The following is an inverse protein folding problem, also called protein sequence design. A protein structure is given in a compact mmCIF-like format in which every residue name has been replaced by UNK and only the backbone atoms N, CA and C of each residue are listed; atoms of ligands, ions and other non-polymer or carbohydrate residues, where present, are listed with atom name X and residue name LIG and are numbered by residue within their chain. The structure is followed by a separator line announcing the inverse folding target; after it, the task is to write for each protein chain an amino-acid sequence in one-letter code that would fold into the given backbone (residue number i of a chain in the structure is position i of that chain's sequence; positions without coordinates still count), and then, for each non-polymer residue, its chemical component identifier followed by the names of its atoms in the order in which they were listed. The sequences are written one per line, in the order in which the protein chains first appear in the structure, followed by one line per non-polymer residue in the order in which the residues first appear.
data_IF_156429210953
#
_entry.id   IF_156429210953
#
_cell.length_a   1.000
_cell.length_b   1.000
_cell.length_c   1.000
_cell.angle_alpha   90.00
_cell.angle_beta   90.00
_cell.angle_gamma   90.00
#
_symmetry.space_group_name_H-M   'P 1'
#
loop_
_entity.id
_entity.type
_entity.pdbx_description
1 polymer ?
#
# COMPACT_ATOMS: atom_id res chain seq x y z
N UNK A 1 19.33 -12.93 -5.12
CA UNK A 1 18.77 -14.45 -4.92
C UNK A 1 19.58 -15.07 -5.88
N UNK A 2 19.90 -14.75 -7.38
CA UNK A 2 20.38 -15.44 -8.00
C UNK A 2 22.08 -16.10 -7.58
N UNK A 3 22.34 -15.17 -7.14
CA UNK A 3 24.17 -15.70 -6.84
C UNK A 3 24.06 -16.56 -5.23
N UNK A 4 22.74 -16.60 -4.38
CA UNK A 4 22.20 -17.37 -3.55
C UNK A 4 21.66 -18.59 -3.73
N UNK A 5 21.53 -19.04 -5.12
CA UNK A 5 21.14 -20.24 -5.38
C UNK A 5 19.49 -20.14 -5.37
N UNK A 6 18.50 -19.73 -4.42
CA UNK A 6 17.25 -19.23 -4.58
C UNK A 6 16.38 -18.96 -6.09
N UNK A 7 17.30 -18.54 -7.00
CA UNK A 7 16.46 -18.89 -8.03
C UNK A 7 17.16 -18.89 -9.15
N UNK A 8 16.82 -19.60 -10.54
CA UNK A 8 17.49 -19.63 -11.30
C UNK A 8 17.15 -19.06 -12.56
N UNK A 9 18.09 -18.45 -13.29
CA UNK A 9 17.93 -17.32 -14.62
C UNK A 9 18.39 -18.19 -15.97
N UNK A 10 16.79 -17.93 -16.64
CA UNK A 10 17.03 -18.69 -18.16
C UNK A 10 16.89 -17.78 -19.41
N UNK A 11 17.71 -17.43 -20.17
CA UNK A 11 17.21 -16.59 -21.69
C UNK A 11 16.05 -16.98 -22.09
N UNK A 12 14.92 -16.51 -22.17
CA UNK A 12 13.33 -16.42 -23.26
C UNK A 12 13.79 -15.48 -23.92
N UNK A 13 13.52 -15.73 -25.39
CA UNK A 13 12.66 -14.67 -26.04
C UNK A 13 11.82 -14.01 -26.23
N UNK A 14 12.00 -12.83 -26.38
CA UNK A 14 11.77 -11.67 -26.11
C UNK A 14 11.18 -10.65 -27.31
N UNK A 15 10.02 -11.23 -28.17
CA UNK A 15 9.64 -10.91 -29.65
C UNK A 15 10.98 -11.24 -30.50
N UNK A 16 10.65 -10.54 -31.74
CA UNK A 16 11.25 -11.32 -32.77
C UNK A 16 12.99 -11.12 -32.83
N UNK A 17 13.32 -10.62 -32.29
CA UNK A 17 15.17 -9.96 -31.88
C UNK A 17 15.61 -10.13 -30.89
N UNK A 18 14.68 -10.03 -29.25
CA UNK A 18 15.54 -9.74 -28.62
C UNK A 18 15.29 -11.14 -27.49
N UNK A 19 16.17 -11.08 -26.06
CA UNK A 19 15.49 -11.88 -25.32
C UNK A 19 15.54 -11.68 -23.83
N UNK A 20 14.53 -11.74 -23.08
CA UNK A 20 14.83 -11.31 -21.50
C UNK A 20 15.04 -12.10 -20.46
N UNK A 21 15.90 -11.86 -20.19
CA UNK A 21 15.81 -13.56 -18.62
C UNK A 21 14.69 -13.82 -17.54
N UNK A 22 14.20 -14.79 -17.81
CA UNK A 22 12.93 -15.60 -16.46
C UNK A 22 13.22 -16.11 -15.70
N UNK A 23 13.31 -15.50 -14.98
CA UNK A 23 13.82 -16.32 -13.44
C UNK A 23 12.79 -17.30 -12.50
N UNK A 24 12.75 -18.52 -12.76
CA UNK A 24 12.31 -19.27 -11.94
C UNK A 24 12.79 -19.97 -10.07
N UNK A 25 12.15 -19.91 -9.64
CA UNK A 25 12.32 -20.43 -7.91
C UNK A 25 13.31 -21.91 -7.75
N UNK A 26 13.98 -21.95 -7.52
CA UNK A 26 14.65 -23.45 -7.05
C UNK A 26 14.08 -23.59 -5.51
N UNK A 27 14.46 -25.50 -5.70
CA UNK A 27 14.38 -25.95 -4.11
C UNK A 27 14.48 -25.07 -2.88
N UNK A 28 15.91 -25.09 -2.78
CA UNK A 28 16.49 -24.40 -1.86
C UNK A 28 16.25 -22.58 -2.01
N UNK A 29 15.16 -22.24 -2.87
CA UNK A 29 14.56 -20.86 -2.68
C UNK A 29 13.22 -21.27 -1.91
N UNK A 30 12.37 -22.47 -2.51
CA UNK A 30 11.26 -22.54 -1.74
C UNK A 30 11.51 -22.76 -0.49
N UNK A 31 12.29 -23.55 0.24
CA UNK A 31 12.71 -23.64 1.66
C UNK A 31 12.91 -22.11 2.34
N UNK A 32 13.75 -21.71 1.66
CA UNK A 32 14.05 -20.48 2.21
C UNK A 32 13.18 -19.32 2.28
N UNK A 33 11.92 -19.38 0.75
CA UNK A 33 10.49 -18.73 1.36
C UNK A 33 9.25 -19.24 2.46
N UNK A 34 9.71 -20.44 2.61
CA UNK A 34 9.02 -20.95 3.65
C UNK A 34 9.22 -20.72 5.01
N UNK A 35 10.84 -20.66 5.37
CA UNK A 35 11.55 -20.01 6.37
C UNK A 35 11.01 -18.73 6.55
N UNK A 36 11.47 -17.79 5.89
CA UNK A 36 10.47 -16.53 5.90
C UNK A 36 9.40 -16.53 6.52
N UNK A 37 8.46 -16.96 5.64
CA UNK A 37 7.21 -16.99 5.95
C UNK A 37 6.71 -17.73 7.38
N UNK A 38 7.52 -18.36 8.15
CA UNK A 38 6.90 -18.25 9.75
C UNK A 38 7.67 -17.32 10.24
N UNK A 39 8.71 -16.33 9.89
CA UNK A 39 9.36 -15.48 10.84
C UNK A 39 8.18 -14.63 11.45
N UNK A 40 8.00 -14.21 12.64
CA UNK A 40 7.59 -13.12 13.07
C UNK A 40 7.87 -11.83 12.62
N UNK A 41 7.10 -11.23 12.61
CA UNK A 41 7.03 -9.71 11.78
C UNK A 41 7.51 -8.69 12.75
N UNK A 42 8.52 -8.00 12.77
CA UNK A 42 8.98 -7.10 13.58
C UNK A 42 8.32 -5.81 13.25
N UNK A 43 7.55 -4.92 14.07
CA UNK A 43 7.23 -3.72 13.68
C UNK A 43 8.42 -2.50 13.67
N UNK A 44 8.95 -2.06 13.55
CA UNK A 44 9.35 -0.53 12.88
C UNK A 44 8.22 0.41 13.48
N UNK A 45 8.52 1.72 14.05
CA UNK A 45 7.88 2.71 14.07
C UNK A 45 7.73 3.22 12.47
N UNK A 46 6.08 3.55 11.76
CA UNK A 46 6.14 3.78 10.71
C UNK A 46 6.37 4.93 10.39
N UNK A 47 7.18 5.56 9.45
CA UNK A 47 7.73 6.78 8.76
C UNK A 47 6.41 7.65 7.64
N UNK A 48 5.52 7.91 8.73
CA UNK A 48 4.12 8.61 8.09
C UNK A 48 4.41 10.27 7.77
N UNK A 49 4.66 10.53 6.32
CA UNK A 49 4.96 11.92 5.98
C UNK A 49 3.98 12.84 5.90
N UNK A 50 2.84 11.80 5.45
CA UNK A 50 1.60 13.03 5.59
C UNK A 50 1.02 12.91 6.79
N UNK A 51 1.05 12.45 8.17
CA UNK A 51 0.56 12.37 9.49
C UNK A 51 2.28 13.25 10.29
N UNK A 52 3.18 13.00 9.64
CA UNK A 52 3.88 14.58 10.50
C UNK A 52 4.14 15.66 9.74
N UNK A 53 3.60 15.82 8.56
CA UNK A 53 3.05 17.44 8.27
C UNK A 53 1.95 17.70 8.36
N UNK A 54 0.86 17.05 8.74
CA UNK A 54 -0.41 17.47 9.48
C UNK A 54 -0.61 17.52 10.99
N UNK A 55 0.87 16.64 11.23
CA UNK A 55 0.91 17.47 13.36
C UNK A 55 1.40 18.69 13.25
N UNK A 56 1.62 19.59 12.03
CA UNK A 56 2.09 20.81 12.15
C UNK A 56 2.12 22.20 11.13
N UNK A 57 0.20 21.81 11.18
CA UNK A 57 -0.64 22.49 9.80
C UNK A 57 -0.70 23.96 10.99
N UNK A 58 -0.19 23.96 12.06
CA UNK A 58 -0.10 25.45 12.75
C UNK A 58 1.08 26.74 12.17
N UNK A 59 2.20 25.12 11.27
CA UNK A 59 3.47 26.42 10.61
C UNK A 59 3.21 26.25 9.00
N UNK A 60 1.77 26.41 8.47
CA UNK A 60 1.11 26.75 7.11
C UNK A 60 -0.26 27.45 7.36
N UNK A 61 -0.59 28.25 6.24
CA UNK A 61 -2.45 28.42 6.40
C UNK A 61 -2.91 27.65 6.09
N UNK A 62 -4.22 27.97 5.93
CA UNK A 62 -5.32 27.22 5.89
C UNK A 62 -6.01 26.93 4.27
N UNK A 63 -5.11 27.49 3.45
CA UNK A 63 -5.33 27.01 2.32
C UNK A 63 -4.51 25.68 1.90
N UNK A 64 -3.21 25.79 2.24
CA UNK A 64 -2.28 24.37 1.94
C UNK A 64 -2.41 23.37 2.93
N UNK A 65 -2.89 23.76 4.46
CA UNK A 65 -3.66 22.54 4.79
C UNK A 65 -4.22 21.76 4.11
N UNK A 66 -5.74 22.54 3.59
CA UNK A 66 -6.73 21.70 2.70
C UNK A 66 -6.12 21.33 1.72
N UNK A 67 -5.09 21.52 0.71
CA UNK A 67 -4.61 21.31 -0.58
C UNK A 67 -4.24 19.90 -0.19
N UNK A 68 -3.40 19.86 1.32
CA UNK A 68 -2.65 18.82 1.63
C UNK A 68 -3.65 17.44 1.55
N UNK A 69 -4.77 18.08 2.89
CA UNK A 69 -6.16 16.96 2.96
C UNK A 69 -6.66 16.13 1.52
N UNK A 70 -6.55 17.74 0.53
CA UNK A 70 -7.29 17.10 -0.65
C UNK A 70 -6.92 16.26 -1.52
N UNK A 71 -5.02 16.37 -1.58
CA UNK A 71 -4.79 15.76 -2.20
C UNK A 71 -4.43 13.91 -1.92
N UNK A 72 -3.99 14.18 -0.15
CA UNK A 72 -4.81 12.77 0.66
C UNK A 72 -5.93 11.90 -0.33
N UNK A 73 -6.51 12.58 0.19
CA UNK A 73 -8.45 11.92 -0.28
C UNK A 73 -8.61 11.80 -1.68
N UNK A 74 -7.30 12.77 -2.71
CA UNK A 74 -7.66 12.00 -4.11
C UNK A 74 -6.93 10.58 -4.05
N UNK A 75 -5.67 10.52 -3.65
CA UNK A 75 -5.16 9.11 -3.74
C UNK A 75 -5.60 8.23 -2.91
N UNK A 76 -5.90 8.21 -1.97
CA UNK A 76 -6.65 7.14 -1.32
C UNK A 76 -7.80 6.64 -1.45
N UNK A 77 -8.74 7.49 -2.74
CA UNK A 77 -9.59 7.41 -3.30
C UNK A 77 -9.46 6.50 -4.35
N UNK A 78 -8.45 6.95 -5.45
CA UNK A 78 -7.60 6.05 -6.45
C UNK A 78 -7.38 4.95 -6.30
N UNK A 79 -6.90 4.87 -4.56
CA UNK A 79 -6.16 3.17 -4.01
C UNK A 79 -7.00 2.47 -4.11
N UNK A 80 -8.38 3.07 -3.47
CA UNK A 80 -9.46 2.47 -3.08
C UNK A 80 -9.99 1.71 -3.84
N UNK A 81 -10.35 2.70 -4.94
CA UNK A 81 -11.07 2.02 -6.30
C UNK A 81 -10.44 0.84 -7.21
N UNK A 82 -8.91 1.28 -7.41
CA UNK A 82 -8.13 0.45 -8.05
C UNK A 82 -7.95 -0.99 -7.15
N UNK A 83 -8.42 -0.87 -6.11
CA UNK A 83 -7.71 -2.36 -5.02
C UNK A 83 -9.28 -2.96 -4.90
N UNK A 84 -10.24 -2.33 -4.97
CA UNK A 84 -11.14 -2.85 -5.47
C UNK A 84 -11.94 -3.64 -5.98
N UNK A 85 -11.44 -3.33 -7.13
CA UNK A 85 -11.56 -3.95 -8.96
C UNK A 85 -10.64 -5.30 -8.68
N UNK A 86 -9.69 -5.19 -7.81
CA UNK A 86 -8.48 -6.22 -8.05
C UNK A 86 -9.07 -7.17 -7.03
N UNK A 87 -9.53 -6.68 -5.90
CA UNK A 87 -9.96 -7.75 -4.85
C UNK A 87 -11.63 -8.26 -5.39
N UNK A 88 -12.09 -7.62 -5.81
CA UNK A 88 -13.52 -8.41 -6.33
C UNK A 88 -12.72 -9.60 -7.70
N UNK A 89 -11.99 -8.79 -8.36
CA UNK A 89 -11.42 -10.07 -9.77
C UNK A 89 -10.74 -11.29 -8.92
N UNK A 90 -10.04 -10.99 -7.74
CA UNK A 90 -9.65 -12.40 -7.02
C UNK A 90 -10.91 -12.94 -6.68
N UNK A 91 -11.78 -12.80 -6.18
CA UNK A 91 -13.00 -13.61 -5.83
C UNK A 91 -13.94 -14.00 -6.88
N UNK A 92 -13.86 -13.44 -7.92
CA UNK A 92 -14.76 -13.88 -9.21
C UNK A 92 -13.72 -14.72 -9.76
N UNK A 93 -12.18 -15.19 -9.42
CA UNK A 93 -11.04 -15.70 -10.14
C UNK A 93 -11.12 -15.50 -11.14
N UNK A 94 -11.07 -13.75 -11.72
CA UNK A 94 -10.39 -13.63 -13.30
C UNK A 94 -9.02 -12.76 -12.85
N UNK A 95 -8.92 -12.51 -11.90
CA UNK A 95 -6.86 -12.27 -11.72
C UNK A 95 -6.22 -13.00 -12.61
N UNK A 96 -5.37 -12.84 -13.61
CA UNK A 96 -4.56 -13.44 -14.11
C UNK A 96 -3.42 -13.98 -13.58
N UNK A 97 -2.85 -13.46 -12.81
CA UNK A 97 -2.07 -13.59 -11.64
C UNK A 97 -2.32 -14.72 -10.78
N UNK A 98 -3.74 -14.40 -10.23
CA UNK A 98 -4.15 -15.14 -9.09
C UNK A 98 -4.92 -16.94 -10.04
N UNK A 99 -4.80 -16.29 -11.18
CA UNK A 99 -5.36 -18.11 -12.03
C UNK A 99 -3.96 -18.78 -12.37
N UNK A 100 -3.34 -17.99 -12.78
CA UNK A 100 -1.68 -18.65 -13.02
C UNK A 100 -0.99 -18.97 -11.97
N UNK A 101 -1.44 -18.64 -10.85
CA UNK A 101 -1.31 -19.48 -9.79
C UNK A 101 -1.81 -20.71 -9.18
N UNK A 102 -3.19 -20.64 -9.10
CA UNK A 102 -3.80 -21.57 -9.16
C UNK A 102 -3.76 -22.74 -9.74
N UNK A 103 -3.58 -23.08 -10.96
CA UNK A 103 -3.04 -23.54 -12.27
C UNK A 103 -1.53 -25.02 -11.79
N UNK A 104 -0.58 -24.17 -10.86
CA UNK A 104 0.00 -24.99 -9.85
C UNK A 104 -0.06 -25.66 -9.29
N UNK A 105 -1.32 -25.66 -8.33
CA UNK A 105 -1.89 -26.26 -7.25
C UNK A 105 -2.72 -26.81 -7.40
N UNK A 106 -2.78 -28.86 -6.32
CA UNK A 106 -4.36 -29.34 -6.33
C UNK A 106 -5.36 -28.23 -6.15
N UNK A 107 -6.76 -28.72 -6.36
CA UNK A 107 -8.01 -28.02 -6.49
C UNK A 107 -8.39 -27.79 -5.46
N UNK A 108 -7.74 -28.70 -4.17
CA UNK A 108 -8.24 -28.71 -2.73
C UNK A 108 -7.18 -27.58 -2.16
N UNK A 109 -6.51 -27.04 -2.76
CA UNK A 109 -5.54 -25.19 -2.15
C UNK A 109 -6.38 -24.63 -2.49
N UNK A 110 -6.98 -24.72 -3.75
CA UNK A 110 -7.29 -23.09 -4.74
C UNK A 110 -7.99 -22.16 -3.39
N UNK A 111 -9.11 -22.70 -2.85
CA UNK A 111 -9.70 -21.54 -1.92
C UNK A 111 -8.78 -21.02 -1.17
N UNK A 112 -8.18 -22.01 -0.25
CA UNK A 112 -6.86 -21.04 0.59
C UNK A 112 -6.15 -20.16 0.18
N UNK A 113 -5.75 -20.46 -1.70
CA UNK A 113 -5.01 -19.43 -2.22
C UNK A 113 -5.50 -18.21 -2.57
N UNK A 114 -6.94 -18.51 -2.77
CA UNK A 114 -7.71 -17.03 -3.10
C UNK A 114 -8.37 -16.54 -1.99
N UNK A 115 -8.79 -17.43 -0.71
CA UNK A 115 -8.70 -16.45 0.60
C UNK A 115 -8.12 -15.46 1.56
N UNK A 116 -6.58 -16.08 1.34
CA UNK A 116 -5.57 -15.13 1.60
C UNK A 116 -5.08 -14.27 1.05
N UNK A 117 -5.41 -14.79 -0.43
CA UNK A 117 -4.89 -13.46 -1.48
C UNK A 117 -6.11 -12.34 -1.13
N UNK A 118 -7.50 -12.36 -1.23
CA UNK A 118 -8.36 -11.22 -0.38
C UNK A 118 -8.28 -10.40 0.39
N UNK A 119 -7.81 -11.53 1.56
CA UNK A 119 -7.69 -10.89 2.95
C UNK A 119 -6.74 -10.18 2.82
N UNK A 120 -5.68 -9.80 1.93
CA UNK A 120 -4.69 -8.98 2.18
C UNK A 120 -5.29 -7.73 1.23
N UNK A 121 -5.92 -7.79 0.50
CA UNK A 121 -6.61 -6.47 -0.38
C UNK A 121 -7.39 -5.87 0.60
N UNK A 122 -8.29 -6.57 1.37
CA UNK A 122 -9.06 -6.05 2.51
C UNK A 122 -9.01 -5.05 3.88
N UNK A 123 -7.59 -5.82 3.82
CA UNK A 123 -6.59 -4.69 5.21
C UNK A 123 -5.95 -3.54 4.37
N UNK A 124 -6.04 -3.68 3.55
CA UNK A 124 -5.57 -2.25 2.09
C UNK A 124 -6.66 -1.62 2.26
N UNK A 125 -8.36 -1.98 1.52
CA UNK A 125 -9.50 -1.41 1.49
C UNK A 125 -9.80 -0.41 2.68
N UNK A 126 -9.46 -1.37 3.80
CA UNK A 126 -10.18 -0.55 5.56
C UNK A 126 -8.88 0.44 5.45
N UNK A 127 -7.65 0.16 5.08
CA UNK A 127 -6.51 1.25 5.74
C UNK A 127 -7.12 2.60 4.77
N UNK A 128 -7.49 2.07 3.25
CA UNK A 128 -7.38 2.97 2.64
C UNK A 128 -8.84 4.20 2.93
N UNK A 129 -9.52 3.49 3.54
CA UNK A 129 -10.88 4.41 3.92
C UNK A 129 -10.36 4.99 5.06
N UNK A 130 -9.72 4.32 6.19
CA UNK A 130 -9.64 4.81 7.26
C UNK A 130 -8.87 6.49 7.15
N UNK A 131 -7.88 6.34 6.01
CA UNK A 131 -7.19 7.80 5.36
C UNK A 131 -8.15 8.53 4.93
N UNK A 132 -9.19 8.08 3.98
CA UNK A 132 -10.03 9.32 3.48
C UNK A 132 -10.67 9.47 4.65
N UNK A 133 -11.56 8.83 5.90
CA UNK A 133 -12.27 9.65 7.04
C UNK A 133 -11.40 10.18 7.93
N UNK A 134 -10.17 9.88 7.94
CA UNK A 134 -9.24 10.89 8.90
C UNK A 134 -8.89 12.04 7.96
N UNK A 135 -8.83 12.64 6.84
CA UNK A 135 -8.39 13.37 5.81
C UNK A 135 -9.33 14.49 6.06
N UNK A 136 -10.57 13.79 6.05
CA UNK A 136 -12.33 14.40 5.96
C UNK A 136 -12.18 14.97 7.30
N UNK A 137 -11.99 14.20 8.01
CA UNK A 137 -11.61 15.42 9.54
C UNK A 137 -11.29 16.10 9.95
N UNK A 138 -10.01 16.13 9.75
CA UNK A 138 -8.85 17.22 9.14
C UNK A 138 -9.33 18.64 8.56
N UNK A 139 -10.58 18.08 7.26
CA UNK A 139 -11.00 19.24 6.44
C UNK A 139 -12.21 20.24 7.45
N UNK A 140 -12.81 19.16 8.27
CA UNK A 140 -14.08 19.16 9.12
C UNK A 140 -12.88 20.33 10.52
N UNK A 141 -12.20 20.16 10.98
CA UNK A 141 -11.25 20.21 12.30
C UNK A 141 -10.56 22.05 11.59
N UNK A 142 -10.14 22.08 10.30
CA UNK A 142 -9.44 23.20 9.65
C UNK A 142 -11.07 24.41 9.59
N UNK A 143 -12.72 23.94 9.43
CA UNK A 143 -13.29 25.24 9.04
C UNK A 143 -13.65 25.48 10.89
N UNK A 144 -13.90 24.44 11.55
CA UNK A 144 -13.47 25.09 12.85
C UNK A 144 -12.59 25.99 13.59
N UNK A 145 -11.64 25.62 13.09
CA UNK A 145 -10.25 26.99 13.75
C UNK A 145 -10.14 27.94 12.61
N UNK A 146 -11.12 28.15 11.41
CA UNK A 146 -10.83 29.08 10.39
C UNK A 146 -12.01 30.01 11.13
N UNK A 147 -12.90 30.18 12.05
CA UNK A 147 -13.90 30.54 12.34
C UNK A 147 -12.93 31.96 13.22
N UNK A 148 -13.90 33.71 12.90
CA UNK A 148 -13.07 34.81 12.67
C UNK A 148 -12.52 35.10 13.92
N UNK A 149 -12.42 34.23 14.96
CA UNK A 149 -12.15 34.95 16.28
C UNK A 149 -10.65 34.33 16.21
N UNK A 150 -9.23 34.67 16.14
CA UNK A 150 -8.08 34.63 16.72
C UNK A 150 -7.15 34.32 15.30
N UNK A 151 -6.38 35.01 14.77
CA UNK A 151 -5.09 34.16 13.96
C UNK A 151 -3.80 35.39 15.32
N UNK A 152 -3.54 35.11 15.97
CA UNK A 152 -1.90 35.11 16.23
C UNK A 152 -1.15 34.59 15.66
N UNK A 153 -0.52 34.80 14.43
CA UNK A 153 0.20 34.61 14.18
C UNK A 153 1.27 33.49 15.19
N UNK A 154 1.38 32.83 15.14
CA UNK A 154 2.42 32.08 16.56
C UNK A 154 4.02 31.91 15.49
N UNK A 155 4.10 33.57 16.12
CA UNK A 155 6.08 33.50 16.00
C UNK A 155 6.26 33.15 17.18
N UNK A 156 7.18 32.30 17.17
CA UNK A 156 8.32 31.27 18.43
C UNK A 156 8.82 32.89 19.06
N UNK A 157 7.84 33.00 20.43
CA UNK A 157 8.69 33.75 21.48
C UNK A 157 10.28 33.94 21.79
N UNK A 158 11.06 34.42 20.83
CA UNK A 158 12.45 34.30 20.90
C UNK A 158 13.02 34.86 22.81
N UNK A 159 13.03 34.35 23.24
CA UNK A 159 13.72 34.28 24.74
C UNK A 159 15.09 34.60 24.54
N UNK A 160 15.89 36.36 24.97
CA UNK A 160 16.53 36.99 24.69
C UNK A 160 17.32 36.45 26.08
#
# INVERSE_FOLDING_TARGET
MEQAGLIDGKQVPWGPRSTKKQYSITDLGIEAFREWMCTPIEYTPARNVHHLQAAYFEWTDTEHARAHLQNHIDYYTAQLAQWTIIHRSILERTNLTMVKRIEKYPTEQHERIVAFKAFAYEGMLSLAQAEIDWAHKGLALLDQLASPDEIPTAEPVRQQ
#
